data_IF_461634296897
#
_entry.id   IF_461634296897
#
_cell.length_a   1.000
_cell.length_b   1.000
_cell.length_c   1.000
_cell.angle_alpha   90.00
_cell.angle_beta   90.00
_cell.angle_gamma   90.00
#
_symmetry.space_group_name_H-M   'P 1'
#
loop_
_entity.id
_entity.type
_entity.pdbx_description
1 polymer ?
#
# COMPACT_ATOMS: atom_id res chain seq x y z
N UNK A 1 17.81 17.33 4.52
CA UNK A 1 19.13 18.05 4.56
C UNK A 1 19.11 19.46 3.28
N UNK A 2 19.54 20.50 3.83
CA UNK A 2 19.92 21.40 3.45
C UNK A 2 21.32 22.13 3.67
N UNK A 3 21.56 23.33 2.57
CA UNK A 3 23.04 23.87 2.94
C UNK A 3 23.48 24.67 3.78
N UNK A 4 21.83 25.70 3.75
CA UNK A 4 22.31 26.76 4.35
C UNK A 4 20.50 26.76 5.31
N UNK A 5 20.06 27.62 6.35
CA UNK A 5 19.50 27.85 7.08
C UNK A 5 18.79 29.32 6.63
N UNK A 6 17.34 28.94 5.57
CA UNK A 6 16.66 30.11 5.26
C UNK A 6 16.06 30.77 6.37
N UNK A 7 15.26 31.95 6.29
CA UNK A 7 14.75 32.54 7.42
C UNK A 7 13.36 31.95 7.83
N UNK A 8 12.75 31.43 6.87
CA UNK A 8 11.87 30.37 6.94
C UNK A 8 11.58 29.25 7.83
N UNK A 9 13.06 28.79 7.72
CA UNK A 9 13.96 27.48 8.29
C UNK A 9 13.77 27.90 9.66
N UNK A 10 14.70 29.06 10.17
CA UNK A 10 14.42 29.95 11.01
C UNK A 10 13.54 29.75 12.22
N UNK A 11 12.17 30.48 11.55
CA UNK A 11 11.32 30.87 11.88
C UNK A 11 10.52 29.50 12.33
N UNK A 12 10.70 28.69 11.79
CA UNK A 12 10.29 27.11 11.80
C UNK A 12 10.64 26.77 13.01
N UNK A 13 12.48 26.69 13.16
CA UNK A 13 12.99 26.08 14.27
C UNK A 13 12.57 26.71 14.86
N UNK A 14 12.61 27.59 15.51
CA UNK A 14 12.45 28.60 16.76
C UNK A 14 10.82 28.03 17.28
N UNK A 15 9.91 28.35 16.54
CA UNK A 15 8.52 28.24 16.96
C UNK A 15 8.57 26.81 17.40
N UNK A 16 9.17 25.46 16.60
CA UNK A 16 8.63 24.44 17.01
C UNK A 16 9.58 23.99 18.58
N UNK A 17 11.14 24.87 18.32
CA UNK A 17 11.74 24.85 19.72
C UNK A 17 10.65 25.93 21.18
N UNK A 18 10.06 26.54 20.78
CA UNK A 18 9.52 27.17 22.01
C UNK A 18 8.13 26.36 22.16
N UNK A 19 7.17 25.72 21.10
CA UNK A 19 6.51 24.80 21.70
C UNK A 19 6.91 23.53 22.37
N UNK A 20 8.17 22.73 21.85
CA UNK A 20 8.91 21.51 22.73
C UNK A 20 9.03 22.05 24.12
N UNK A 21 9.31 23.21 24.37
CA UNK A 21 10.26 23.29 25.76
C UNK A 21 8.81 23.63 26.92
N UNK A 22 7.37 24.69 26.03
CA UNK A 22 6.43 24.18 27.09
C UNK A 22 5.70 22.86 27.27
N UNK A 23 5.49 22.23 26.35
CA UNK A 23 5.69 20.67 26.00
C UNK A 23 5.99 19.82 27.07
N UNK A 24 7.16 20.30 27.25
CA UNK A 24 8.62 19.35 28.16
C UNK A 24 8.43 19.55 29.52
N UNK A 25 8.16 20.81 30.14
CA UNK A 25 7.67 21.42 31.19
C UNK A 25 6.47 21.07 31.58
N UNK A 26 5.76 20.93 30.83
CA UNK A 26 4.12 20.46 30.97
C UNK A 26 4.13 19.53 31.50
N UNK A 27 4.83 18.59 30.56
CA UNK A 27 4.66 16.55 30.83
C UNK A 27 5.24 16.89 31.79
N UNK A 28 6.51 16.83 32.31
CA UNK A 28 7.17 16.99 33.86
C UNK A 28 6.47 17.33 34.94
N UNK A 29 5.57 18.68 35.10
CA UNK A 29 5.01 18.95 35.78
C UNK A 29 3.71 18.17 36.15
N UNK A 30 3.14 17.44 35.04
CA UNK A 30 2.09 16.91 35.21
C UNK A 30 2.56 14.96 35.61
N UNK A 31 3.72 14.78 35.39
CA UNK A 31 3.88 13.07 35.38
C UNK A 31 3.88 12.75 34.15
N UNK A 32 3.42 12.82 33.13
CA UNK A 32 3.09 12.78 31.41
C UNK A 32 4.10 12.01 31.18
N UNK A 33 4.18 10.93 30.39
CA UNK A 33 5.22 10.17 29.48
C UNK A 33 4.87 10.43 28.07
N UNK A 34 5.02 11.05 27.38
CA UNK A 34 4.79 10.90 25.92
C UNK A 34 4.76 8.91 25.19
N UNK A 35 4.02 8.92 24.58
CA UNK A 35 3.67 7.40 23.81
C UNK A 35 2.96 7.82 22.34
N UNK A 36 3.22 7.03 21.50
CA UNK A 36 2.73 6.90 20.06
C UNK A 36 1.56 6.78 20.62
N UNK A 37 0.37 7.49 19.10
CA UNK A 37 -0.53 7.00 19.02
C UNK A 37 -1.10 6.11 18.32
N UNK A 38 -1.99 5.48 18.67
CA UNK A 38 -2.63 4.19 18.11
C UNK A 38 -3.84 4.74 17.92
N UNK A 39 -4.25 4.75 16.47
CA UNK A 39 -4.71 5.20 15.74
C UNK A 39 -5.97 3.77 14.97
N UNK A 40 -6.87 3.68 14.85
CA UNK A 40 -7.45 2.50 13.88
C UNK A 40 -7.55 3.27 12.89
N UNK A 41 -6.93 2.56 11.73
CA UNK A 41 -7.79 2.98 10.23
C UNK A 41 -9.18 2.70 10.33
N UNK A 42 -10.05 3.64 10.13
CA UNK A 42 -11.34 3.63 9.79
C UNK A 42 -11.29 3.35 8.54
N UNK A 43 -12.77 2.10 8.22
CA UNK A 43 -13.14 2.04 7.12
C UNK A 43 -13.12 3.39 6.46
N UNK A 44 -13.45 2.85 4.58
CA UNK A 44 -14.41 4.16 3.87
C UNK A 44 -15.67 3.89 4.57
N UNK A 45 -16.37 5.30 4.44
CA UNK A 45 -17.54 5.42 5.11
C UNK A 45 -18.78 5.36 3.38
N UNK A 46 -17.99 4.36 2.39
CA UNK A 46 -18.75 3.95 1.31
C UNK A 46 -18.68 2.49 1.29
N UNK A 47 -20.05 1.88 0.96
CA UNK A 47 -20.18 0.60 0.99
C UNK A 47 -20.13 0.48 -0.41
N UNK A 48 -18.82 -0.31 -1.26
CA UNK A 48 -18.89 -0.57 -2.64
C UNK A 48 -19.80 -2.23 -2.67
N UNK A 49 -21.24 -1.24 -3.31
CA UNK A 49 -22.27 -2.78 -3.57
C UNK A 49 -20.90 -3.72 -4.07
N UNK A 50 -20.61 -4.95 -3.35
CA UNK A 50 -20.22 -6.01 -4.08
C UNK A 50 -20.32 -6.76 -5.11
N UNK A 51 -19.68 -6.07 -6.19
CA UNK A 51 -19.86 -7.01 -7.11
C UNK A 51 -18.21 -7.97 -7.11
N UNK A 52 -18.96 -9.44 -6.78
CA UNK A 52 -18.26 -10.51 -7.14
C UNK A 52 -17.59 -10.65 -8.10
N UNK A 53 -16.27 -10.61 -8.14
CA UNK A 53 -15.12 -10.71 -9.23
C UNK A 53 -15.06 -12.37 -8.65
N UNK A 54 -15.32 -12.93 -9.59
CA UNK A 54 -15.34 -14.17 -10.15
C UNK A 54 -14.20 -14.74 -10.25
N UNK A 55 -13.70 -13.86 -11.25
CA UNK A 55 -12.62 -14.73 -12.50
C UNK A 55 -11.20 -13.70 -12.05
N UNK A 56 -10.00 -14.35 -12.01
CA UNK A 56 -8.88 -13.78 -12.00
C UNK A 56 -8.19 -13.24 -13.52
N UNK A 57 -8.98 -12.46 -14.10
CA UNK A 57 -8.59 -11.98 -15.35
C UNK A 57 -6.79 -11.55 -15.30
N UNK A 58 -6.65 -11.70 -16.34
CA UNK A 58 -5.22 -11.34 -17.23
C UNK A 58 -5.30 -10.21 -17.64
N UNK A 59 -4.25 -9.29 -17.90
CA UNK A 59 -4.61 -7.90 -18.10
C UNK A 59 -4.69 -8.04 -19.82
N UNK A 60 -5.76 -7.32 -20.37
CA UNK A 60 -5.67 -7.21 -21.72
C UNK A 60 -4.45 -7.21 -22.29
N UNK A 61 -3.62 -6.23 -21.78
CA UNK A 61 -2.09 -6.50 -22.98
C UNK A 61 -1.39 -7.48 -23.14
N UNK A 62 -1.59 -8.47 -22.00
CA UNK A 62 -0.70 -9.91 -21.80
C UNK A 62 -1.50 -10.62 -22.65
N UNK A 63 -2.47 -11.03 -22.28
CA UNK A 63 -3.93 -11.79 -23.47
C UNK A 63 -3.42 -11.69 -24.66
N UNK A 64 -3.32 -9.99 -25.40
CA UNK A 64 -3.46 -10.09 -26.52
C UNK A 64 -1.90 -10.46 -26.96
N UNK A 65 -0.36 -9.90 -26.22
CA UNK A 65 0.49 -10.48 -26.39
C UNK A 65 1.13 -11.82 -26.78
N UNK A 66 0.36 -12.82 -25.84
CA UNK A 66 0.88 -14.11 -25.77
C UNK A 66 -0.15 -15.02 -26.37
N UNK A 67 -0.96 -14.58 -26.71
CA UNK A 67 -2.43 -15.30 -26.90
C UNK A 67 -3.19 -16.48 -25.75
N UNK A 68 -2.81 -15.93 -24.45
CA UNK A 68 -3.58 -16.84 -23.39
C UNK A 68 -5.02 -16.25 -23.23
N UNK A 69 -5.29 -16.89 -22.74
CA UNK A 69 -6.90 -16.25 -21.85
C UNK A 69 -6.88 -16.55 -20.07
N UNK A 70 -5.95 -17.53 -19.96
CA UNK A 70 -5.84 -18.03 -18.55
C UNK A 70 -4.61 -18.06 -17.94
N UNK A 71 -4.66 -17.46 -16.85
CA UNK A 71 -3.02 -17.79 -15.87
C UNK A 71 -2.26 -18.69 -16.34
N UNK A 72 -2.85 -20.09 -15.94
CA UNK A 72 -2.51 -20.82 -15.70
C UNK A 72 -1.95 -21.24 -17.29
N UNK A 73 -2.31 -21.41 -18.50
CA UNK A 73 -1.65 -21.40 -19.48
C UNK A 73 -0.50 -20.53 -20.07
N UNK A 74 0.10 -19.26 -18.77
CA UNK A 74 0.74 -18.49 -18.98
C UNK A 74 2.21 -19.11 -19.03
N UNK A 75 3.25 -19.49 -19.30
CA UNK A 75 4.73 -19.65 -19.10
C UNK A 75 5.21 -18.62 -18.51
N UNK A 76 5.28 -18.66 -17.07
CA UNK A 76 6.00 -17.40 -16.72
C UNK A 76 7.86 -17.14 -16.92
N UNK A 77 8.06 -17.83 -17.54
CA UNK A 77 9.79 -18.04 -18.24
C UNK A 77 9.52 -16.79 -19.12
N UNK A 78 8.59 -16.73 -19.59
CA UNK A 78 8.70 -16.12 -21.27
C UNK A 78 8.38 -15.08 -21.19
N UNK A 79 7.99 -14.21 -20.10
CA UNK A 79 7.25 -12.79 -19.14
C UNK A 79 8.61 -11.64 -19.63
N UNK A 80 8.51 -11.16 -20.59
CA UNK A 80 9.28 -9.84 -20.28
C UNK A 80 9.02 -9.41 -18.75
N UNK A 81 10.50 -8.87 -18.59
CA UNK A 81 10.43 -8.21 -17.25
C UNK A 81 9.47 -7.05 -16.81
N UNK A 82 9.30 -6.19 -17.89
CA UNK A 82 7.63 -5.21 -18.23
C UNK A 82 6.47 -6.11 -18.17
N UNK A 83 6.41 -7.35 -18.61
CA UNK A 83 5.34 -7.93 -18.06
C UNK A 83 5.06 -8.71 -17.06
N UNK A 84 6.19 -9.04 -16.28
CA UNK A 84 6.18 -9.74 -14.88
C UNK A 84 5.21 -8.27 -14.28
N UNK A 85 6.33 -7.43 -14.19
CA UNK A 85 6.07 -6.12 -13.34
C UNK A 85 4.53 -5.70 -13.55
N UNK A 86 3.82 -5.36 -14.90
CA UNK A 86 2.43 -5.23 -15.19
C UNK A 86 1.40 -6.18 -14.63
N UNK A 87 2.13 -7.39 -14.67
CA UNK A 87 0.80 -8.50 -13.82
C UNK A 87 1.21 -8.62 -12.93
N UNK A 88 2.18 -8.22 -11.65
CA UNK A 88 1.94 -7.94 -10.58
C UNK A 88 1.38 -6.87 -9.92
N UNK A 89 1.60 -6.15 -10.19
CA UNK A 89 0.44 -4.67 -10.56
C UNK A 89 -0.72 -4.97 -10.37
N UNK A 90 -1.21 -5.63 -11.61
CA UNK A 90 -2.89 -6.43 -11.26
C UNK A 90 -3.08 -7.35 -10.79
N UNK A 91 -2.64 -8.55 -10.49
CA UNK A 91 -2.70 -9.43 -9.03
C UNK A 91 -3.00 -8.74 -7.47
N UNK A 92 -2.02 -7.49 -7.45
CA UNK A 92 -2.03 -6.59 -6.10
C UNK A 92 -3.27 -6.22 -6.23
N UNK A 93 -3.91 -5.48 -7.28
CA UNK A 93 -5.30 -4.89 -7.52
C UNK A 93 -6.32 -5.68 -6.70
N UNK A 94 -6.14 -7.03 -7.75
CA UNK A 94 -7.68 -7.77 -7.26
C UNK A 94 -7.23 -8.25 -6.03
N UNK A 95 -6.25 -8.39 -5.51
CA UNK A 95 -5.64 -8.98 -3.98
C UNK A 95 -6.35 -8.15 -2.70
N UNK A 96 -6.23 -6.58 -3.00
CA UNK A 96 -6.78 -6.06 -2.54
C UNK A 96 -8.49 -5.99 -2.58
N UNK A 97 -8.71 -5.80 -3.85
CA UNK A 97 -10.23 -6.10 -3.82
C UNK A 97 -11.20 -7.30 -2.94
N UNK A 98 -10.46 -8.72 -3.26
CA UNK A 98 -10.87 -9.46 -3.10
C UNK A 98 -10.79 -9.36 -1.07
N UNK A 99 -9.53 -9.10 -0.57
CA UNK A 99 -9.31 -8.07 0.71
C UNK A 99 -10.81 -7.93 1.24
N UNK A 100 -10.95 -6.49 0.39
CA UNK A 100 -11.87 -5.41 0.88
C UNK A 100 -13.19 -6.23 0.62
N UNK A 101 -13.55 -7.23 -0.35
CA UNK A 101 -14.64 -8.20 -0.15
C UNK A 101 -14.54 -9.31 1.21
N UNK A 102 -14.31 -9.32 2.04
CA UNK A 102 -13.90 -10.24 3.28
C UNK A 102 -13.60 -11.76 2.67
N UNK A 103 -12.93 -12.15 0.99
CA UNK A 103 -12.56 -13.03 0.52
C UNK A 103 -11.34 -13.01 0.52
N UNK A 104 -10.52 -13.97 2.06
CA UNK A 104 -9.07 -13.52 2.65
C UNK A 104 -8.50 -15.08 1.41
N UNK A 105 -9.67 -15.97 1.19
CA UNK A 105 -8.90 -17.01 0.75
C UNK A 105 -8.15 -16.59 -0.52
N UNK A 106 -8.80 -16.22 -0.98
CA UNK A 106 -8.40 -16.01 -3.06
C UNK A 106 -7.26 -14.52 -2.80
N UNK A 107 -8.04 -14.03 -1.30
CA UNK A 107 -6.35 -12.95 -1.28
C UNK A 107 -5.05 -13.69 -1.37
N UNK A 108 -5.10 -14.60 -0.53
CA UNK A 108 -3.74 -15.70 0.21
C UNK A 108 -3.48 -16.32 -1.21
N UNK A 109 -4.11 -16.77 -1.94
CA UNK A 109 -3.72 -17.40 -3.47
C UNK A 109 -3.34 -16.36 -4.24
N UNK A 110 -3.72 -15.42 -4.68
CA UNK A 110 -3.21 -14.74 -5.15
C UNK A 110 -2.27 -14.26 -4.56
N UNK A 111 -1.72 -13.76 -3.23
CA UNK A 111 -0.71 -13.45 -2.77
C UNK A 111 0.78 -14.53 -3.51
N UNK A 112 0.30 -15.57 -3.30
CA UNK A 112 0.86 -16.49 -3.25
C UNK A 112 1.48 -17.02 -4.73
N UNK A 113 1.03 -16.22 -5.92
CA UNK A 113 0.89 -16.10 -7.08
C UNK A 113 1.54 -15.39 -7.13
N UNK A 114 1.74 -14.49 -6.68
CA UNK A 114 2.42 -12.45 -6.83
C UNK A 114 3.59 -13.25 -6.37
N UNK A 115 4.08 -13.90 -5.47
CA UNK A 115 5.02 -14.19 -4.74
C UNK A 115 6.21 -15.18 -5.68
N UNK A 116 5.77 -15.95 -6.27
CA UNK A 116 5.99 -17.31 -7.57
C UNK A 116 6.75 -16.17 -9.23
N UNK A 117 5.33 -15.43 -8.99
CA UNK A 117 6.20 -14.06 -10.24
C UNK A 117 7.49 -13.61 -10.13
N UNK A 118 7.28 -13.35 -8.84
CA UNK A 118 8.70 -12.45 -8.11
C UNK A 118 10.13 -13.31 -8.06
N UNK A 119 10.07 -14.52 -7.65
CA UNK A 119 11.09 -15.19 -8.06
C UNK A 119 11.92 -15.84 -9.21
#
# INVERSE_FOLDING_TARGET
YAYKITDSMKEAIEESGRRRKVQIEYNLKHNIFPKGINKPVRGKLVDRSQESITDIDLPKGISNRYGVKKLDDLDFDSLSPQDKQSMVNHLRKQMIEAADNLNFEKAAEIRDTINKLRL
#
